data_IF_849374747204
#
_entry.id   IF_849374747204
#
_cell.length_a   1.000
_cell.length_b   1.000
_cell.length_c   1.000
_cell.angle_alpha   90.00
_cell.angle_beta   90.00
_cell.angle_gamma   90.00
#
_symmetry.space_group_name_H-M   'P 1'
#
loop_
_entity.id
_entity.type
_entity.pdbx_description
1 polymer ?
#
# COMPACT_ATOMS: atom_id res chain seq x y z
N UNK A 1 0.96 -8.91 -2.48
CA UNK A 1 0.81 -8.04 -1.53
C UNK A 1 1.32 -7.89 -0.16
N UNK A 2 1.28 -8.78 0.42
CA UNK A 2 2.46 -8.68 2.11
C UNK A 2 3.38 -6.94 1.81
N UNK A 3 4.15 -6.87 0.83
CA UNK A 3 4.68 -5.55 1.40
C UNK A 3 4.21 -4.68 1.62
N UNK A 4 2.57 -4.50 0.89
CA UNK A 4 2.28 -2.89 1.20
C UNK A 4 1.42 -3.43 3.12
N UNK A 5 1.09 -4.53 2.79
CA UNK A 5 0.10 -4.74 4.56
C UNK A 5 1.38 -4.59 5.83
N UNK A 6 2.72 -5.16 5.36
CA UNK A 6 3.58 -4.65 6.31
C UNK A 6 4.04 -3.48 6.23
N UNK A 7 4.25 -2.81 5.09
CA UNK A 7 4.27 -1.08 5.38
C UNK A 7 3.09 -0.63 6.67
N UNK A 8 2.09 -0.86 6.41
CA UNK A 8 0.70 -0.53 6.91
C UNK A 8 1.15 -0.64 8.87
N UNK A 9 1.07 -2.10 8.91
CA UNK A 9 1.66 -2.39 10.46
C UNK A 9 2.46 -2.02 10.59
N UNK A 10 3.60 -2.02 9.79
CA UNK A 10 5.13 -1.45 10.87
C UNK A 10 5.26 0.12 10.70
N UNK A 11 5.29 0.39 9.66
CA UNK A 11 5.41 2.06 9.80
C UNK A 11 4.22 3.08 10.08
N UNK A 12 3.17 2.52 9.69
CA UNK A 12 2.04 3.50 9.70
C UNK A 12 1.46 3.48 10.92
N UNK A 13 1.58 2.16 11.35
CA UNK A 13 0.07 2.00 12.52
C UNK A 13 -0.90 1.71 12.42
N UNK A 14 -1.25 1.22 11.33
CA UNK A 14 -2.52 0.89 11.03
C UNK A 14 -2.67 -0.51 11.15
N UNK A 15 -4.16 -1.50 11.24
CA UNK A 15 -4.42 -3.10 11.31
C UNK A 15 -4.19 -3.49 9.87
N UNK A 16 -4.77 -3.10 9.16
CA UNK A 16 -4.46 -3.44 7.61
C UNK A 16 -4.40 -2.51 6.67
N UNK A 17 -3.89 -3.44 5.58
CA UNK A 17 -4.41 -2.73 3.72
C UNK A 17 -5.24 -3.44 3.19
N UNK A 18 -6.54 -2.88 3.34
CA UNK A 18 -6.97 -3.31 2.03
C UNK A 18 -7.57 -2.85 0.56
N UNK A 19 -8.43 -4.06 0.11
CA UNK A 19 -7.77 -3.24 -1.87
C UNK A 19 -8.89 -4.54 -1.85
N UNK A 20 -9.52 -4.07 -3.49
CA UNK A 20 -10.29 -4.95 -4.23
C UNK A 20 -9.47 -5.74 -4.77
N UNK A 21 -10.71 -6.62 -5.05
CA UNK A 21 -10.65 -8.10 -6.10
C UNK A 21 -9.45 -7.37 -6.85
N UNK A 22 -9.97 -6.69 -7.76
CA UNK A 22 -9.41 -6.36 -9.23
C UNK A 22 -7.76 -5.64 -9.10
N UNK A 23 -7.66 -5.22 -8.01
CA UNK A 23 -5.98 -4.64 -7.53
C UNK A 23 -5.49 -6.15 -7.22
N UNK A 24 -5.61 -6.57 -6.20
CA UNK A 24 -5.07 -7.99 -5.98
C UNK A 24 -4.89 -9.13 -6.85
N UNK A 25 -5.69 -8.83 -8.11
CA UNK A 25 -5.70 -10.01 -9.46
C UNK A 25 -4.79 -8.91 -10.40
N UNK A 26 -4.79 -7.57 -9.89
CA UNK A 26 -3.21 -6.73 -10.70
C UNK A 26 -2.24 -7.19 -10.46
N UNK A 27 -1.92 -7.10 -9.39
CA UNK A 27 -0.71 -7.48 -8.16
C UNK A 27 -0.18 -8.66 -8.78
N UNK A 28 -1.59 -10.21 -8.58
CA UNK A 28 -0.93 -10.90 -8.71
C UNK A 28 -0.47 -11.62 -10.31
N UNK A 29 -0.84 -11.04 -11.29
CA UNK A 29 -0.32 -11.19 -13.03
C UNK A 29 0.66 -10.17 -13.07
N UNK A 30 1.29 -9.10 -11.55
CA UNK A 30 2.52 -8.57 -12.42
C UNK A 30 3.85 -9.66 -11.10
N UNK A 31 3.13 -10.05 -10.20
CA UNK A 31 4.02 -11.34 -9.96
C UNK A 31 4.10 -12.40 -10.68
N UNK A 32 3.34 -13.14 -11.28
CA UNK A 32 3.47 -13.52 -12.69
C UNK A 32 4.03 -13.44 -13.74
N UNK A 33 4.08 -12.03 -13.65
CA UNK A 33 5.17 -11.44 -14.95
C UNK A 33 6.34 -11.16 -14.61
N UNK A 34 7.15 -11.20 -13.35
CA UNK A 34 8.36 -11.15 -12.84
C UNK A 34 8.45 -9.96 -12.20
N UNK A 35 7.58 -9.28 -11.62
CA UNK A 35 7.82 -7.93 -11.29
C UNK A 35 7.20 -8.13 -9.75
N UNK A 36 7.22 -9.61 -9.36
CA UNK A 36 6.64 -9.36 -7.77
C UNK A 36 8.05 -8.83 -6.79
N UNK A 37 9.40 -8.87 -7.40
CA UNK A 37 10.61 -8.81 -6.40
C UNK A 37 10.65 -7.16 -6.37
N UNK A 38 9.99 -6.51 -7.84
CA UNK A 38 10.20 -5.12 -7.35
C UNK A 38 9.51 -4.41 -5.79
N UNK A 39 10.86 -3.16 -5.04
CA UNK A 39 9.76 -2.41 -4.49
C UNK A 39 8.47 -1.94 -4.34
N UNK A 40 7.89 -1.51 -3.37
CA UNK A 40 6.67 -1.09 -3.50
C UNK A 40 7.25 0.66 -3.20
N UNK A 41 6.49 1.53 -3.61
CA UNK A 41 6.00 2.97 -3.63
C UNK A 41 4.49 2.84 -2.78
N UNK A 42 4.52 3.84 -1.60
CA UNK A 42 3.35 4.32 -1.41
C UNK A 42 3.24 5.74 -1.41
N UNK A 43 1.58 5.73 -2.38
CA UNK A 43 1.27 7.04 -2.77
C UNK A 43 0.37 7.11 -1.85
N UNK A 44 0.15 8.30 -0.51
CA UNK A 44 -0.55 8.75 -0.10
C UNK A 44 -0.20 10.05 0.64
N UNK A 45 -0.86 10.54 1.20
CA UNK A 45 -1.30 11.91 2.13
C UNK A 45 0.00 11.91 2.70
N UNK A 46 0.67 13.08 2.95
CA UNK A 46 2.11 13.12 3.95
C UNK A 46 1.78 13.62 5.22
N UNK A 47 0.05 14.19 5.46
CA UNK A 47 0.11 15.17 6.53
C UNK A 47 -0.19 14.10 7.81
N UNK A 48 -0.44 12.84 7.52
CA UNK A 48 -1.06 11.82 8.65
C UNK A 48 -0.07 10.43 8.18
N UNK A 49 -0.16 9.62 9.45
CA UNK A 49 0.26 7.95 8.80
C UNK A 49 -0.79 7.11 8.01
N UNK A 50 -2.16 7.58 8.48
CA UNK A 50 -3.19 7.21 7.81
C UNK A 50 -3.63 8.12 6.76
N UNK A 51 -4.31 7.53 5.64
CA UNK A 51 -4.95 8.07 4.66
C UNK A 51 -5.85 9.44 4.72
N UNK A 52 -6.39 9.35 6.43
CA UNK A 52 -6.87 11.01 6.38
C UNK A 52 -6.00 12.18 6.76
N UNK A 53 -5.90 13.12 6.01
CA UNK A 53 -4.95 14.08 6.79
C UNK A 53 -5.18 14.96 7.88
N UNK A 54 -6.16 14.83 8.24
CA UNK A 54 -6.79 15.13 9.41
C UNK A 54 -6.70 14.67 10.77
N UNK A 55 -5.98 13.11 10.28
CA UNK A 55 -5.70 12.36 12.06
C UNK A 55 -4.08 12.58 12.13
N UNK A 56 -3.84 13.48 13.20
CA UNK A 56 -2.30 13.87 13.47
C UNK A 56 -1.93 13.27 14.31
N UNK A 57 -0.43 13.52 14.61
CA UNK A 57 -0.47 12.55 15.56
C UNK A 57 0.22 10.91 15.29
N UNK A 58 -0.14 10.08 16.27
CA UNK A 58 0.29 8.39 15.98
C UNK A 58 -1.03 7.96 15.88
N UNK A 59 -2.22 7.87 14.67
CA UNK A 59 -2.74 7.50 14.84
C UNK A 59 -3.09 6.16 14.98
N UNK A 60 -3.81 5.28 15.48
CA UNK A 60 -3.84 3.63 15.54
C UNK A 60 -5.30 3.31 15.11
N UNK A 61 -5.20 1.75 14.84
CA UNK A 61 -7.00 1.17 14.39
C UNK A 61 -7.54 1.68 13.46
N UNK A 62 -6.58 2.25 12.05
CA UNK A 62 -7.08 2.34 10.63
C UNK A 62 -7.11 1.59 9.94
N UNK A 63 -7.68 1.17 8.80
CA UNK A 63 -6.77 0.46 7.78
C UNK A 63 -6.58 1.65 6.32
N UNK A 64 -6.13 1.12 5.93
CA UNK A 64 -5.15 1.61 4.42
C UNK A 64 -5.66 1.00 3.55
N UNK A 65 -7.02 1.93 2.55
CA UNK A 65 -7.18 1.24 1.18
C UNK A 65 -6.78 1.88 0.20
N UNK A 66 -5.94 0.39 -0.56
CA UNK A 66 -5.52 0.96 -1.58
C UNK A 66 -6.53 0.73 -2.93
N UNK A 67 -6.26 2.15 -3.31
CA UNK A 67 -7.61 2.68 -4.73
C UNK A 67 -6.81 2.14 -6.17
N UNK A 68 -5.88 1.99 -6.61
CA UNK A 68 -5.10 1.91 -7.96
C UNK A 68 -3.73 1.39 -7.35
N UNK A 69 -3.35 0.71 -8.27
CA UNK A 69 -1.72 0.42 -8.69
C UNK A 69 -1.21 0.90 -9.74
N UNK A 70 0.63 1.32 -10.28
CA UNK A 70 0.94 1.21 -11.21
C UNK A 70 2.66 0.57 -11.17
N UNK A 71 2.53 0.24 -12.16
CA UNK A 71 4.41 -0.41 -12.67
C UNK A 71 4.63 0.78 -13.52
N UNK A 72 5.61 0.71 -12.49
CA UNK A 72 6.74 1.79 -12.57
C UNK A 72 8.47 0.86 -12.78
N UNK A 73 7.92 0.42 -14.21
CA UNK A 73 9.40 -0.49 -14.98
C UNK A 73 10.71 -0.37 -15.21
N UNK A 74 10.70 0.99 -15.57
CA UNK A 74 11.95 1.50 -15.58
C UNK A 74 12.74 2.30 -14.54
N UNK A 75 12.35 2.41 -12.87
CA UNK A 75 12.57 2.83 -11.97
C UNK A 75 13.03 1.73 -11.17
N UNK A 76 12.25 0.82 -11.30
CA UNK A 76 13.00 -0.13 -10.36
C UNK A 76 13.35 -1.79 -11.09
#
# INVERSE_FOLDING_TARGET
>A
FEKVNTIVKRIYRGDEAIADKSIRDQLHAWEQAGYGKLPVCMAKTQYSFSTDPNLRGAPTGHTVPVREVRLAAGAG
#
